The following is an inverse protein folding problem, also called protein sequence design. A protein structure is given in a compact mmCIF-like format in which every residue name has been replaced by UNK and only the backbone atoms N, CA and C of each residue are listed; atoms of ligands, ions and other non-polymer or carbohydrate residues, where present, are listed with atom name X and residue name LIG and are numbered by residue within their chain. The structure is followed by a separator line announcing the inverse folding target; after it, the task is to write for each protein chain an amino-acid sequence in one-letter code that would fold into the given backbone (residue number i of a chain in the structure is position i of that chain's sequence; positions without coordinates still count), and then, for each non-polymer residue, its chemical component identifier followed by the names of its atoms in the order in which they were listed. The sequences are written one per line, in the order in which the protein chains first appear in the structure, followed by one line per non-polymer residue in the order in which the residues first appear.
data_IF_716414139624
#
_entry.id   IF_716414139624
#
_cell.length_a   1.000
_cell.length_b   1.000
_cell.length_c   1.000
_cell.angle_alpha   90.00
_cell.angle_beta   90.00
_cell.angle_gamma   90.00
#
_symmetry.space_group_name_H-M   'P 1'
#
loop_
_entity.id
_entity.type
_entity.pdbx_description
1 polymer ?
#
# COMPACT_ATOMS: atom_id res chain seq x y z
N UNK A 1 27.78 49.50 -58.14
CA UNK A 1 28.46 48.73 -57.28
C UNK A 1 27.26 47.83 -56.01
N UNK A 2 27.14 46.99 -56.41
CA UNK A 2 25.77 46.33 -55.56
C UNK A 2 27.01 45.46 -54.67
N UNK A 3 26.97 45.96 -52.88
CA UNK A 3 27.04 44.89 -52.15
C UNK A 3 26.18 43.71 -52.00
N UNK A 4 26.85 42.68 -52.49
CA UNK A 4 25.69 41.16 -51.47
C UNK A 4 25.97 40.46 -50.11
N UNK A 5 25.14 41.03 -49.82
CA UNK A 5 24.79 40.52 -47.84
C UNK A 5 24.57 39.13 -48.06
N UNK A 6 25.79 38.17 -47.55
CA UNK A 6 25.30 36.71 -47.61
C UNK A 6 25.35 36.73 -46.57
N UNK A 7 24.07 35.92 -46.23
CA UNK A 7 23.33 35.67 -45.09
C UNK A 7 23.75 34.03 -44.46
N UNK A 8 24.74 34.18 -43.60
CA UNK A 8 24.67 33.03 -43.30
C UNK A 8 24.20 32.02 -42.63
N UNK A 9 23.66 31.52 -43.13
CA UNK A 9 22.57 30.09 -42.54
C UNK A 9 22.80 29.53 -41.67
N UNK A 10 22.56 29.23 -39.96
CA UNK A 10 23.09 28.66 -39.36
C UNK A 10 22.66 27.58 -39.09
N UNK A 11 22.96 25.92 -39.97
CA UNK A 11 22.94 25.08 -40.19
C UNK A 11 22.43 24.12 -38.67
N UNK A 12 21.20 24.16 -38.25
CA UNK A 12 20.73 23.22 -37.04
C UNK A 12 21.14 21.97 -37.38
N UNK A 13 22.22 21.18 -36.57
CA UNK A 13 22.22 19.60 -36.34
C UNK A 13 21.22 19.14 -35.85
N UNK A 14 20.17 18.38 -36.20
CA UNK A 14 19.42 18.10 -35.92
C UNK A 14 20.25 16.41 -35.05
N UNK A 15 20.73 16.49 -34.36
CA UNK A 15 21.18 15.77 -33.53
C UNK A 15 19.87 14.26 -33.16
N UNK A 16 19.22 13.73 -33.81
CA UNK A 16 17.86 12.62 -33.60
C UNK A 16 18.48 11.94 -32.98
N UNK A 17 18.68 12.34 -31.46
CA UNK A 17 18.82 10.95 -30.39
C UNK A 17 17.67 10.13 -30.64
N UNK A 18 18.00 8.77 -30.07
CA UNK A 18 17.30 7.52 -30.17
C UNK A 18 16.44 7.90 -29.81
N UNK A 19 14.83 7.73 -30.31
CA UNK A 19 13.49 7.76 -29.28
C UNK A 19 13.76 6.71 -28.75
N UNK A 20 13.34 6.72 -27.16
CA UNK A 20 13.38 6.18 -25.80
C UNK A 20 11.97 5.20 -26.53
N UNK A 21 12.38 3.55 -26.02
CA UNK A 21 11.01 2.93 -25.72
C UNK A 21 9.75 3.57 -25.00
N UNK A 22 8.52 3.27 -25.35
CA UNK A 22 7.36 3.89 -24.62
C UNK A 22 7.36 3.12 -22.85
N UNK A 23 7.32 3.58 -21.71
CA UNK A 23 7.60 3.38 -20.80
C UNK A 23 9.03 3.28 -19.88
N UNK A 24 10.29 3.46 -20.48
CA UNK A 24 11.27 3.85 -19.90
C UNK A 24 11.13 5.35 -19.14
N UNK A 25 10.62 6.03 -19.10
CA UNK A 25 10.49 7.86 -18.59
C UNK A 25 11.59 8.65 -19.17
N UNK A 26 11.31 9.53 -18.36
CA UNK A 26 12.21 10.45 -19.87
C UNK A 26 13.04 11.39 -18.28
N UNK A 27 14.56 11.24 -18.67
CA UNK A 27 15.40 12.08 -18.08
C UNK A 27 16.01 13.26 -17.66
N UNK A 28 15.18 14.64 -17.53
CA UNK A 28 16.03 16.01 -17.69
C UNK A 28 16.87 16.74 -16.78
N UNK A 29 17.53 17.52 -17.07
CA UNK A 29 18.35 18.38 -16.21
C UNK A 29 17.39 19.50 -15.74
N UNK A 30 17.24 19.89 -14.11
CA UNK A 30 16.42 21.30 -13.89
C UNK A 30 17.58 22.06 -14.09
N UNK A 31 16.59 23.37 -14.11
CA UNK A 31 17.08 24.75 -13.08
C UNK A 31 18.15 24.81 -12.22
N UNK A 32 17.42 24.52 -11.13
CA UNK A 32 17.94 24.01 -9.78
C UNK A 32 19.82 22.88 -9.84
N UNK A 33 19.87 22.32 -10.88
CA UNK A 33 21.08 21.49 -11.07
C UNK A 33 20.76 19.90 -10.84
N UNK A 34 19.77 19.81 -10.36
CA UNK A 34 19.43 18.14 -10.14
C UNK A 34 18.80 17.88 -11.52
N UNK A 35 18.91 16.27 -11.48
CA UNK A 35 18.25 15.82 -12.09
C UNK A 35 16.79 14.63 -11.93
N UNK A 36 15.66 15.25 -13.05
CA UNK A 36 14.36 14.75 -12.88
C UNK A 36 14.46 13.61 -13.58
N UNK A 37 13.77 12.25 -13.02
CA UNK A 37 13.46 11.64 -13.72
C UNK A 37 11.67 11.37 -13.76
N UNK A 38 11.03 11.45 -15.06
CA UNK A 38 9.63 11.32 -14.79
C UNK A 38 9.20 10.15 -16.08
N UNK A 39 8.16 9.27 -15.00
CA UNK A 39 7.27 8.14 -15.56
C UNK A 39 5.83 8.21 -15.36
N UNK A 40 5.53 7.31 -15.84
CA UNK A 40 4.35 7.45 -16.26
C UNK A 40 3.62 6.27 -14.93
N UNK A 41 2.85 6.41 -14.05
CA UNK A 41 2.45 5.71 -13.12
C UNK A 41 0.97 4.96 -13.36
N UNK A 42 0.26 5.46 -14.36
CA UNK A 42 -0.85 4.54 -14.13
C UNK A 42 -1.50 6.30 -15.70
N UNK A 43 -2.87 6.09 -15.63
CA UNK A 43 -4.21 6.60 -15.92
C UNK A 43 -5.18 6.78 -14.91
N UNK A 44 -5.45 8.04 -15.06
CA UNK A 44 -6.99 8.73 -14.02
C UNK A 44 -8.61 7.82 -14.36
N UNK A 45 -9.08 6.83 -13.99
CA UNK A 45 -10.00 6.36 -14.46
C UNK A 45 -10.89 6.76 -15.38
N UNK A 46 -11.39 8.32 -14.50
CA UNK A 46 -12.37 8.62 -15.36
C UNK A 46 -12.18 9.81 -15.93
N UNK A 47 -11.22 10.35 -16.43
CA UNK A 47 -10.40 11.63 -17.18
C UNK A 47 -9.63 11.26 -18.22
N UNK A 48 -8.70 9.77 -18.03
CA UNK A 48 -7.82 9.40 -19.30
C UNK A 48 -6.40 10.04 -18.90
N UNK A 49 -6.63 10.81 -18.19
CA UNK A 49 -5.51 11.71 -18.05
C UNK A 49 -4.20 11.00 -17.37
N UNK A 50 -2.76 11.00 -17.80
CA UNK A 50 -1.49 10.61 -17.54
C UNK A 50 -1.27 10.82 -15.95
N UNK A 51 -1.35 10.05 -15.31
CA UNK A 51 -0.19 10.02 -13.91
C UNK A 51 0.99 10.28 -13.94
N UNK A 52 1.35 11.42 -13.59
CA UNK A 52 3.21 11.14 -14.25
C UNK A 52 3.68 11.49 -12.66
N UNK A 53 4.66 10.85 -12.39
CA UNK A 53 5.20 10.94 -11.08
C UNK A 53 6.94 10.77 -11.11
N UNK A 54 7.50 11.61 -10.61
CA UNK A 54 8.79 12.41 -10.43
C UNK A 54 9.90 11.24 -9.56
N UNK A 55 11.21 11.32 -10.13
CA UNK A 55 12.22 10.76 -9.26
C UNK A 55 13.21 11.96 -9.35
N UNK A 56 14.27 12.27 -8.16
CA UNK A 56 15.09 13.23 -7.92
C UNK A 56 16.49 12.50 -7.59
N UNK A 57 17.61 12.96 -8.54
CA UNK A 57 18.99 12.56 -8.08
C UNK A 57 19.54 13.78 -8.47
N UNK A 58 21.05 14.04 -7.88
CA UNK A 58 22.10 14.91 -7.71
C UNK A 58 22.67 14.18 -8.82
N UNK A 59 22.78 13.17 -9.57
CA UNK A 59 23.69 12.62 -10.62
C UNK A 59 22.55 12.29 -11.71
N UNK A 60 23.08 12.37 -13.44
CA UNK A 60 22.55 11.53 -14.12
C UNK A 60 21.92 9.91 -13.85
N UNK A 61 23.29 9.54 -13.87
CA UNK A 61 23.38 8.18 -13.22
C UNK A 61 22.66 7.79 -12.12
N UNK A 62 22.36 8.32 -10.94
CA UNK A 62 21.92 8.24 -9.97
C UNK A 62 20.22 8.44 -10.08
N UNK A 63 20.00 9.28 -10.52
CA UNK A 63 18.24 9.57 -11.06
C UNK A 63 17.98 8.53 -12.07
N UNK A 64 18.78 7.88 -12.98
CA UNK A 64 18.54 7.16 -13.61
C UNK A 64 18.59 5.27 -12.84
N UNK A 65 19.19 5.25 -12.12
CA UNK A 65 19.45 4.00 -11.21
C UNK A 65 18.18 4.37 -10.43
N UNK A 66 17.32 4.97 -9.98
CA UNK A 66 16.03 5.41 -8.88
C UNK A 66 15.14 5.11 -10.16
N UNK A 67 15.29 5.21 -11.39
CA UNK A 67 14.03 5.56 -11.95
C UNK A 67 13.67 3.90 -12.58
N UNK A 68 15.00 3.22 -12.90
CA UNK A 68 14.79 1.98 -13.07
C UNK A 68 14.07 1.23 -11.74
N UNK A 69 14.74 1.17 -10.56
CA UNK A 69 14.25 0.74 -9.65
C UNK A 69 12.60 0.91 -9.46
N UNK A 70 12.20 2.33 -9.98
CA UNK A 70 11.21 2.20 -9.21
C UNK A 70 10.19 1.94 -10.45
N UNK A 71 10.89 1.60 -11.40
CA UNK A 71 9.39 1.17 -12.65
C UNK A 71 9.37 -0.25 -12.16
N UNK A 72 10.59 -0.70 -12.28
CA UNK A 72 10.49 -2.31 -11.41
C UNK A 72 9.72 -2.66 -10.49
N UNK A 73 9.14 -1.38 -9.63
CA UNK A 73 8.53 -1.86 -7.78
C UNK A 73 7.07 -1.55 -8.90
N UNK A 74 6.97 -0.70 -9.67
CA UNK A 74 5.46 -0.54 -10.12
C UNK A 74 5.42 -1.16 -11.32
N UNK A 75 5.82 -1.62 -12.07
CA UNK A 75 5.75 -2.82 -12.99
C UNK A 75 4.70 -3.88 -12.38
N UNK A 76 3.23 -4.26 -12.24
CA UNK A 76 1.85 -4.94 -11.50
C UNK A 76 1.23 -4.05 -10.69
N UNK A 77 1.56 -3.28 -10.47
CA UNK A 77 0.70 -2.70 -9.69
C UNK A 77 -0.34 -1.46 -11.32
N UNK A 78 -1.72 -1.24 -11.07
CA UNK A 78 -2.70 -0.73 -11.07
C UNK A 78 -2.71 1.03 -10.25
N UNK A 79 -1.61 1.50 -10.53
CA UNK A 79 -1.70 2.96 -9.54
C UNK A 79 -2.74 3.70 -9.83
N UNK A 80 -3.69 3.42 -10.76
CA UNK A 80 -4.44 4.47 -11.15
C UNK A 80 -5.51 4.15 -10.03
N UNK A 81 -5.58 2.99 -9.29
CA UNK A 81 -6.23 2.01 -8.21
C UNK A 81 -5.85 2.10 -7.12
N UNK A 82 -4.62 2.17 -6.70
CA UNK A 82 -4.02 1.64 -5.99
C UNK A 82 -4.27 3.05 -4.72
N UNK A 83 -3.88 4.49 -5.69
CA UNK A 83 -3.95 5.93 -5.06
C UNK A 83 -5.85 5.70 -4.46
N UNK A 84 -6.64 5.34 -4.94
CA UNK A 84 -8.42 5.20 -4.57
C UNK A 84 -8.55 4.61 -3.56
N UNK A 85 -8.04 3.60 -2.90
CA UNK A 85 -8.53 3.28 -1.70
C UNK A 85 -7.42 3.35 -0.18
N UNK A 86 -7.80 4.06 0.53
CA UNK A 86 -7.64 3.85 2.01
C UNK A 86 -7.81 2.24 2.38
N UNK A 87 -7.25 2.05 3.46
CA UNK A 87 -6.98 0.86 4.32
C UNK A 87 -8.71 0.02 4.74
N UNK A 88 -9.22 1.63 5.40
CA UNK A 88 -10.47 1.06 5.40
C UNK A 88 -11.68 1.17 4.31
N UNK A 89 -11.31 1.79 3.62
CA UNK A 89 -12.19 1.92 2.47
C UNK A 89 -12.19 0.30 1.29
N UNK A 90 -10.99 -0.22 1.41
CA UNK A 90 -10.43 -1.74 0.69
C UNK A 90 -10.73 -2.58 1.39
N UNK A 91 -11.13 -2.25 3.15
CA UNK A 91 -11.35 -3.59 3.87
C UNK A 91 -13.03 -3.96 3.90
N UNK A 92 -13.69 -2.12 3.63
CA UNK A 92 -15.13 -2.80 3.65
C UNK A 92 -15.32 -3.14 2.16
N UNK A 93 -14.53 -2.49 1.18
CA UNK A 93 -14.91 -3.66 -0.51
C UNK A 93 -15.16 -4.93 -0.44
N UNK A 94 -13.45 -5.65 0.32
CA UNK A 94 -13.21 -6.83 0.67
C UNK A 94 -14.16 -7.48 1.20
N UNK A 95 -14.69 -7.25 2.38
CA UNK A 95 -15.57 -7.89 2.99
C UNK A 95 -17.06 -7.90 2.61
N UNK A 96 -17.53 -6.78 1.86
CA UNK A 96 -18.97 -6.81 1.28
C UNK A 96 -18.55 -8.03 -0.12
N UNK A 97 -17.97 -7.78 -0.58
CA UNK A 97 -17.56 -8.04 -2.42
C UNK A 97 -16.98 -9.64 -2.39
N UNK A 98 -16.22 -10.25 -1.39
CA UNK A 98 -15.71 -11.32 -1.07
C UNK A 98 -15.57 -12.11 0.07
N UNK A 99 -15.80 -11.30 1.43
CA UNK A 99 -15.48 -12.16 2.28
C UNK A 99 -17.00 -12.84 2.90
N UNK A 100 -18.20 -11.43 2.79
CA UNK A 100 -19.83 -11.84 2.87
C UNK A 100 -20.57 -13.25 2.32
N UNK A 101 -20.24 -13.42 1.13
CA UNK A 101 -20.86 -14.07 0.38
C UNK A 101 -20.51 -15.61 0.79
N UNK A 102 -18.94 -15.77 1.14
CA UNK A 102 -18.60 -17.25 1.62
C UNK A 102 -18.38 -17.57 3.18
N UNK A 103 -18.96 -16.56 4.20
CA UNK A 103 -18.36 -16.95 5.85
C UNK A 103 -19.90 -17.01 6.18
N UNK A 104 -20.14 -17.88 7.23
CA UNK A 104 -21.45 -17.78 8.54
C UNK A 104 -21.35 -16.53 8.87
N UNK A 105 -22.64 -16.24 9.63
CA UNK A 105 -23.57 -14.78 9.72
C UNK A 105 -22.53 -14.28 11.16
N UNK A 106 -22.36 -15.40 11.94
CA UNK A 106 -21.30 -15.06 13.70
C UNK A 106 -20.29 -14.38 12.82
N UNK A 107 -19.22 -14.84 11.81
CA UNK A 107 -18.20 -14.57 11.21
C UNK A 107 -18.20 -13.03 11.03
N UNK A 108 -19.20 -12.66 9.73
CA UNK A 108 -19.63 -11.10 9.68
C UNK A 108 -19.91 -10.30 10.61
N UNK A 109 -20.23 -10.74 11.75
CA UNK A 109 -20.44 -9.62 12.75
C UNK A 109 -18.97 -9.47 13.69
N UNK A 110 -18.11 -10.44 13.77
CA UNK A 110 -16.76 -10.27 13.67
C UNK A 110 -15.77 -9.72 13.45
N UNK A 111 -15.97 -9.84 11.66
CA UNK A 111 -15.27 -9.28 10.73
C UNK A 111 -15.76 -7.34 10.88
N UNK A 112 -17.04 -7.05 10.63
CA UNK A 112 -17.32 -5.87 11.05
C UNK A 112 -16.90 -5.03 11.71
N UNK A 113 -17.10 -6.26 13.00
CA UNK A 113 -16.89 -5.24 14.57
C UNK A 113 -15.26 -5.23 14.70
N UNK A 114 -14.59 -5.93 13.75
CA UNK A 114 -12.95 -5.97 14.23
C UNK A 114 -12.64 -4.72 13.28
N UNK A 115 -13.19 -4.56 11.68
CA UNK A 115 -12.88 -3.60 11.18
C UNK A 115 -12.97 -2.37 11.48
N UNK A 116 -14.60 -1.94 12.23
CA UNK A 116 -14.62 -0.24 12.61
C UNK A 116 -13.93 -0.36 13.51
N UNK A 117 -14.38 -1.15 14.90
CA UNK A 117 -13.96 -0.90 15.90
C UNK A 117 -12.31 -0.75 16.53
N UNK A 118 -11.67 -1.44 15.68
CA UNK A 118 -10.28 -1.51 15.87
C UNK A 118 -9.12 -1.06 15.18
N UNK A 119 -9.61 -1.63 13.68
CA UNK A 119 -8.32 -1.64 12.68
C UNK A 119 -8.78 -0.10 11.79
N UNK A 120 -10.37 0.62 11.52
CA UNK A 120 -10.33 1.56 11.21
C UNK A 120 -9.68 2.86 11.73
N UNK A 121 -10.31 2.60 13.21
CA UNK A 121 -9.67 4.51 13.94
C UNK A 121 -8.54 3.81 14.04
N UNK A 122 -7.21 2.91 13.77
CA UNK A 122 -5.90 3.12 13.92
C UNK A 122 -5.12 3.01 12.66
N UNK A 123 -5.47 2.45 12.02
CA UNK A 123 -5.33 2.49 10.15
C UNK A 123 -5.49 2.74 8.97
N UNK A 124 -6.85 2.90 9.49
CA UNK A 124 -7.96 3.50 8.10
C UNK A 124 -7.69 4.21 7.22
N UNK A 125 -7.20 5.47 7.60
CA UNK A 125 -7.27 6.80 6.96
C UNK A 125 -5.39 6.37 6.24
N UNK A 126 -4.48 5.58 6.42
CA UNK A 126 -3.60 5.18 5.37
C UNK A 126 -4.17 4.65 4.07
N UNK A 127 -3.47 5.13 2.70
CA UNK A 127 -3.47 4.85 1.66
C UNK A 127 -3.24 3.82 1.21
N UNK A 128 -3.84 2.39 0.69
CA UNK A 128 -3.50 0.83 0.85
C UNK A 128 -2.07 0.55 0.63
N UNK A 129 -1.43 1.80 -0.83
CA UNK A 129 -0.35 1.67 -0.96
C UNK A 129 0.89 2.05 0.00
N UNK A 130 0.71 2.74 1.03
CA UNK A 130 1.84 3.37 2.03
C UNK A 130 1.45 2.49 3.09
N UNK A 131 0.56 1.35 3.20
CA UNK A 131 0.48 0.28 4.71
C UNK A 131 1.84 -0.40 4.44
N UNK A 132 2.61 -0.13 5.72
CA UNK A 132 3.58 -1.11 6.07
C UNK A 132 3.34 -1.61 7.14
N UNK A 133 4.62 -3.01 7.27
CA UNK A 133 4.33 -4.18 8.48
C UNK A 133 4.77 -3.51 9.77
N UNK A 134 5.37 -2.37 9.90
CA UNK A 134 5.35 -1.46 10.69
C UNK A 134 3.98 -0.75 11.28
N UNK A 135 3.61 -0.53 10.13
CA UNK A 135 2.12 0.00 10.65
C UNK A 135 1.58 -1.18 11.87
N UNK A 136 1.35 -2.29 10.82
CA UNK A 136 0.49 -3.56 11.50
C UNK A 136 0.98 -3.76 12.70
N UNK A 137 2.75 -4.11 13.06
CA UNK A 137 2.58 -4.23 13.94
C UNK A 137 2.64 -3.49 15.28
N UNK A 138 2.08 -2.43 15.16
CA UNK A 138 2.12 -1.14 16.26
C UNK A 138 0.44 -1.75 16.65
N UNK A 139 -0.51 -1.94 15.79
CA UNK A 139 -1.88 -2.32 15.47
C UNK A 139 -1.96 -3.25 16.04
N UNK A 140 -1.22 -4.24 16.31
CA UNK A 140 -1.17 -5.67 16.74
C UNK A 140 -0.44 -5.60 18.84
N UNK A 141 0.54 -4.96 18.94
CA UNK A 141 1.10 -4.40 20.53
C UNK A 141 -0.13 -3.44 20.81
N UNK A 142 -0.70 -2.33 20.25
CA UNK A 142 -1.97 -1.32 20.81
C UNK A 142 -2.86 -2.19 20.84
N UNK A 143 -3.23 -3.37 20.25
CA UNK A 143 -4.80 -4.25 20.53
C UNK A 143 -4.21 -5.42 22.02
N UNK A 144 -2.93 -5.41 22.00
CA UNK A 144 -2.75 -6.42 22.83
C UNK A 144 -2.79 -5.80 24.63
N UNK A 145 -2.34 -4.62 24.05
CA UNK A 145 -2.10 -3.84 25.47
C UNK A 145 -3.33 -2.62 26.10
N UNK A 146 -4.09 -2.53 24.90
CA UNK A 146 -5.12 -1.35 25.24
C UNK A 146 -6.52 -1.85 24.33
N UNK A 147 -6.59 -3.07 23.37
CA UNK A 147 -7.77 -2.80 22.54
C UNK A 147 -9.11 -3.10 23.00
N UNK A 148 -9.58 -3.61 24.42
CA UNK A 148 -10.85 -3.96 25.15
C UNK A 148 -11.57 -2.03 24.79
N UNK A 149 -12.24 -1.93 24.36
CA UNK A 149 -13.40 -1.41 24.42
C UNK A 149 -14.43 -1.21 25.35
N UNK A 150 -14.82 -1.76 26.24
CA UNK A 150 -15.47 -1.82 27.42
C UNK A 150 -14.94 -1.61 28.55
N UNK A 151 -14.99 -1.12 29.68
CA UNK A 151 -14.73 -0.38 31.06
C UNK A 151 -14.39 -1.88 31.76
N UNK A 152 -12.80 -1.96 31.65
CA UNK A 152 -11.95 -2.60 31.96
C UNK A 152 -12.26 -2.83 33.59
N UNK A 153 -12.49 -4.09 33.87
CA UNK A 153 -12.66 -4.31 35.76
C UNK A 153 -11.18 -4.00 36.59
N UNK A 154 -11.15 -3.81 37.57
CA UNK A 154 -9.27 -3.26 38.37
C UNK A 154 -8.85 -4.65 38.36
N UNK A 155 -9.02 -5.92 38.01
CA UNK A 155 -8.48 -7.47 37.81
C UNK A 155 -8.14 -7.82 36.50
N UNK A 156 -9.20 -6.89 35.44
CA UNK A 156 -9.20 -7.45 33.91
C UNK A 156 -7.88 -6.87 33.33
N UNK A 157 -7.04 -7.86 32.42
CA UNK A 157 -6.17 -6.70 31.27
C UNK A 157 -6.82 -6.21 30.44
N UNK A 158 -6.27 -4.51 30.36
CA UNK A 158 -6.95 -3.68 28.74
C UNK A 158 -6.95 -4.14 27.42
N UNK A 159 -5.83 -4.87 27.37
CA UNK A 159 -5.78 -5.46 25.86
C UNK A 159 -6.92 -6.64 25.70
N UNK A 160 -6.81 -7.09 23.98
CA UNK A 160 -7.72 -8.35 23.75
C UNK A 160 -6.68 -9.35 23.69
N UNK A 161 -7.24 -10.53 23.46
CA UNK A 161 -6.55 -11.71 24.15
C UNK A 161 -5.41 -11.96 22.53
N UNK A 162 -4.75 -13.06 22.62
CA UNK A 162 -3.83 -13.27 21.85
C UNK A 162 -4.58 -13.93 20.74
N UNK A 163 -5.67 -14.71 21.01
CA UNK A 163 -6.33 -15.32 20.09
C UNK A 163 -7.00 -13.96 19.42
N UNK A 164 -7.57 -13.39 19.89
CA UNK A 164 -8.44 -12.21 19.34
C UNK A 164 -7.22 -11.82 18.26
N UNK A 165 -6.25 -11.25 18.88
CA UNK A 165 -5.06 -10.29 17.70
C UNK A 165 -4.88 -11.13 16.57
N UNK A 166 -4.76 -12.54 16.64
CA UNK A 166 -4.68 -13.03 15.68
C UNK A 166 -5.78 -13.72 14.75
N UNK A 167 -7.38 -13.46 15.07
CA UNK A 167 -8.02 -13.37 14.52
C UNK A 167 -7.70 -12.16 13.29
N UNK A 168 -7.71 -11.33 14.29
CA UNK A 168 -7.85 -10.03 13.37
C UNK A 168 -6.52 -9.90 12.35
N UNK A 169 -5.62 -10.48 12.78
CA UNK A 169 -4.09 -10.35 11.91
C UNK A 169 -4.80 -11.96 10.47
N UNK A 170 -5.38 -12.82 10.56
CA UNK A 170 -6.12 -13.64 9.82
C UNK A 170 -6.82 -13.10 8.91
N UNK A 171 -7.81 -12.09 9.58
CA UNK A 171 -8.69 -11.30 8.70
C UNK A 171 -7.69 -10.11 7.61
N UNK A 172 -6.87 -9.42 7.95
CA UNK A 172 -6.20 -8.44 7.52
C UNK A 172 -5.33 -8.95 6.83
N UNK A 173 -4.79 -10.39 6.73
CA UNK A 173 -4.05 -11.40 6.03
C UNK A 173 -4.90 -11.71 4.45
N UNK A 174 -5.91 -11.99 4.74
CA UNK A 174 -6.83 -12.78 3.53
C UNK A 174 -7.27 -11.16 2.70
N UNK A 175 -7.90 -10.01 3.50
CA UNK A 175 -7.99 -9.11 2.57
C UNK A 175 -6.64 -8.42 1.79
N UNK A 176 -5.56 -7.97 2.46
CA UNK A 176 -4.32 -7.82 1.82
C UNK A 176 -4.05 -8.83 0.77
N UNK A 177 -4.27 -9.73 0.97
CA UNK A 177 -3.46 -10.81 -0.33
C UNK A 177 -4.46 -10.80 -1.09
N UNK A 178 -5.95 -10.64 -1.26
CA UNK A 178 -6.60 -10.25 -2.19
C UNK A 178 -6.24 -8.92 -2.86
N UNK A 179 -5.91 -8.15 -2.26
CA UNK A 179 -5.40 -6.52 -2.78
C UNK A 179 -4.02 -6.85 -3.56
N UNK A 180 -3.31 -7.42 -2.95
CA UNK A 180 -2.22 -8.06 -4.11
C UNK A 180 -2.75 -8.81 -5.44
N UNK A 181 -3.62 -9.68 -5.33
CA UNK A 181 -4.05 -10.64 -6.66
C UNK A 181 -4.93 -9.48 -7.37
N UNK A 182 -5.64 -8.03 -7.03
CA UNK A 182 -5.76 -7.30 -7.76
C UNK A 182 -5.07 -6.00 -8.19
N UNK A 183 -3.82 -6.41 -8.01
CA UNK A 183 -2.30 -5.45 -8.34
C UNK A 183 -2.67 -3.85 -7.58
N UNK A 184 -2.92 -3.87 -6.32
CA UNK A 184 -3.68 -2.92 -5.84
C UNK A 184 -2.18 -2.69 -4.55
N UNK A 185 -1.44 -3.57 -4.02
CA UNK A 185 -0.59 -3.76 -3.55
C UNK A 185 0.49 -4.51 -4.62
N UNK A 186 1.90 -4.45 -3.76
CA UNK A 186 3.25 -5.09 -4.58
C UNK A 186 2.93 -6.62 -3.84
N UNK A 187 2.87 -6.47 -2.46
CA UNK A 187 3.18 -7.59 -1.26
C UNK A 187 2.01 -7.26 -0.81
N UNK A 188 2.05 -8.48 0.74
CA UNK A 188 0.88 -8.81 1.35
C UNK A 188 2.17 -8.49 2.86
N UNK A 189 1.61 -7.09 3.52
CA UNK A 189 2.51 -6.43 4.60
C UNK A 189 2.58 -7.13 5.78
N UNK A 190 1.22 -8.22 6.14
CA UNK A 190 1.15 -8.76 7.14
C UNK A 190 2.11 -10.28 7.37
N UNK A 191 2.79 -10.49 6.16
CA UNK A 191 3.31 -11.77 5.81
C UNK A 191 4.81 -11.70 6.98
N UNK A 192 5.29 -10.56 7.33
CA UNK A 192 6.52 -10.24 7.81
C UNK A 192 5.93 -10.27 9.43
N UNK A 193 4.51 -9.57 9.80
CA UNK A 193 4.13 -9.38 11.11
C UNK A 193 4.76 -10.19 12.36
N UNK A 194 4.97 -10.45 13.18
CA UNK A 194 5.21 -10.97 14.39
C UNK A 194 3.81 -11.25 14.95
N UNK A 195 3.44 -12.35 15.31
CA UNK A 195 1.89 -12.84 15.45
C UNK A 195 1.72 -13.68 17.44
N UNK A 196 1.06 -12.86 18.21
CA UNK A 196 1.66 -13.67 19.60
C UNK A 196 0.58 -14.67 19.41
N UNK A 197 1.83 -15.64 20.01
CA UNK A 197 1.44 -17.34 20.82
C UNK A 197 -0.10 -17.54 21.42
N UNK A 198 -0.14 -18.35 21.45
CA UNK A 198 -1.54 -18.60 21.75
C UNK A 198 -1.02 -19.55 23.01
N UNK A 199 -1.26 -19.15 24.28
CA UNK A 199 -1.34 -20.35 24.89
C UNK A 199 -2.15 -21.05 25.33
N UNK A 200 -2.08 -22.74 24.78
CA UNK A 200 -2.93 -23.58 25.25
C UNK A 200 -3.46 -24.23 26.26
N UNK A 201 -4.35 -23.80 27.21
CA UNK A 201 -4.67 -23.62 28.33
C UNK A 201 -5.26 -24.82 28.67
N UNK A 202 -5.41 -26.41 29.25
CA UNK A 202 -5.81 -27.12 29.71
C UNK A 202 -7.40 -27.03 29.88
N UNK A 203 -8.23 -28.12 29.24
CA UNK A 203 -9.75 -27.57 29.78
C UNK A 203 -9.55 -28.45 31.05
N UNK A 204 -10.08 -27.98 32.09
CA UNK A 204 -10.52 -28.36 33.50
C UNK A 204 -11.48 -28.95 33.36
N UNK A 205 -11.60 -30.13 33.10
CA UNK A 205 -12.59 -31.62 33.05
C UNK A 205 -13.40 -31.54 34.70
N UNK A 206 -15.17 -31.33 34.52
CA UNK A 206 -15.44 -30.79 35.53
C UNK A 206 -16.14 -32.07 35.93
N UNK A 207 -15.54 -32.81 37.11
CA UNK A 207 -15.66 -34.57 37.58
C UNK A 207 -17.08 -33.93 37.89
N UNK A 208 -18.00 -35.19 37.55
CA UNK A 208 -19.32 -35.31 37.93
C UNK A 208 -19.91 -35.16 39.41
N UNK A 209 -18.81 -35.41 40.31
CA UNK A 209 -19.23 -35.22 41.51
C UNK A 209 -19.16 -33.82 42.28
N UNK A 210 -19.33 -32.64 41.41
CA UNK A 210 -19.47 -31.15 41.91
C UNK A 210 -20.62 -30.51 41.26
#
# INVERSE_FOLDING_TARGET
QGVVCVVATKERSDAHGKKRANGEGNIRKRADGRWEGRYTAGYHPETGKRIIKNVLGKTQAECKAKLSATLESVKGIDVSRADEYTVVAWLRTWFELYAKPHIRPSTMNYYHRNIEQHVAPAIGDIPLNKLTTRDLQKLYNDLQSNGRLRKVQKKEKPGLSNSTVRGIHTMLHNALDRAVKEKLILSNPTENCIIPKIEKQEMKILHPDH
#
